data_IF_935504883073
#
_entry.id   IF_935504883073
#
_cell.length_a   1.000
_cell.length_b   1.000
_cell.length_c   1.000
_cell.angle_alpha   90.00
_cell.angle_beta   90.00
_cell.angle_gamma   90.00
#
_symmetry.space_group_name_H-M   'P 1'
#
loop_
_entity.id
_entity.type
_entity.pdbx_description
1 polymer ?
#
# COMPACT_ATOMS: atom_id res chain seq x y z
N UNK A 1 -10.98 -1.91 -14.70
CA UNK A 1 -11.65 -2.82 -13.55
C UNK A 1 -10.41 -3.30 -12.40
N UNK A 2 -9.95 -4.51 -12.84
CA UNK A 2 -8.52 -4.44 -11.76
C UNK A 2 -8.13 -4.26 -10.67
N UNK A 3 -8.64 -2.75 -10.84
CA UNK A 3 -7.50 -2.00 -9.17
C UNK A 3 -8.72 -1.73 -8.43
N UNK A 4 -10.37 -2.21 -8.80
CA UNK A 4 -10.86 -2.10 -7.77
C UNK A 4 -11.03 -3.52 -7.07
N UNK A 5 -10.84 -4.69 -7.83
CA UNK A 5 -11.15 -5.86 -7.30
C UNK A 5 -10.02 -5.90 -6.56
N UNK A 6 -8.38 -5.44 -6.71
CA UNK A 6 -6.99 -5.66 -5.88
C UNK A 6 -7.98 -4.95 -4.54
N UNK A 7 -7.67 -3.93 -4.77
CA UNK A 7 -8.19 -3.08 -3.82
C UNK A 7 -9.42 -3.51 -2.26
N UNK A 8 -10.01 -3.95 -3.11
CA UNK A 8 -11.28 -4.69 -2.09
C UNK A 8 -10.62 -6.13 -1.89
N UNK A 9 -9.78 -6.91 -2.34
CA UNK A 9 -9.54 -8.04 -1.72
C UNK A 9 -8.07 -7.54 -0.99
N UNK A 10 -7.72 -6.82 -0.70
CA UNK A 10 -6.64 -6.04 0.51
C UNK A 10 -7.07 -5.72 1.32
N UNK A 11 -8.73 -4.72 1.02
CA UNK A 11 -9.21 -4.39 2.40
C UNK A 11 -9.55 -5.86 2.95
N UNK A 12 -10.40 -6.72 2.65
CA UNK A 12 -10.93 -8.20 3.05
C UNK A 12 -9.71 -8.52 3.79
N UNK A 13 -8.66 -8.50 3.20
CA UNK A 13 -7.72 -9.56 3.69
C UNK A 13 -6.83 -8.99 5.11
N UNK A 14 -6.97 -7.52 5.12
CA UNK A 14 -6.52 -6.37 6.43
C UNK A 14 -7.55 -6.39 7.17
N UNK A 15 -8.56 -5.89 7.08
CA UNK A 15 -9.62 -6.33 8.36
C UNK A 15 -9.38 -8.09 8.69
N UNK A 16 -9.43 -9.10 7.99
CA UNK A 16 -9.33 -10.13 8.36
C UNK A 16 -8.21 -10.37 9.33
N UNK A 17 -6.82 -10.09 9.13
CA UNK A 17 -5.93 -10.19 9.81
C UNK A 17 -5.90 -9.16 11.64
N UNK A 18 -6.61 -7.54 10.70
CA UNK A 18 -6.15 -7.03 11.80
C UNK A 18 -7.09 -7.30 12.93
N UNK A 19 -8.39 -7.61 12.85
CA UNK A 19 -9.44 -8.03 13.64
C UNK A 19 -9.39 -9.09 14.28
N UNK A 20 -8.21 -10.58 13.51
CA UNK A 20 -8.35 -11.62 14.15
C UNK A 20 -7.14 -11.89 14.87
N UNK A 21 -5.98 -11.55 14.18
CA UNK A 21 -4.53 -11.30 14.60
C UNK A 21 -4.35 -11.15 16.14
N UNK A 22 -4.83 -10.11 16.16
CA UNK A 22 -4.17 -9.49 17.90
C UNK A 22 -5.25 -10.28 18.82
N UNK A 23 -6.23 -10.59 18.34
CA UNK A 23 -7.28 -11.40 19.49
C UNK A 23 -6.71 -12.78 19.80
N UNK A 24 -6.45 -13.24 19.12
CA UNK A 24 -5.12 -14.96 18.93
C UNK A 24 -4.10 -14.40 20.18
N UNK A 25 -3.73 -13.16 20.02
CA UNK A 25 -2.31 -13.30 20.99
C UNK A 25 -3.16 -12.15 22.37
N UNK A 26 -4.75 -12.24 22.53
CA UNK A 26 -4.80 -11.85 23.46
C UNK A 26 -4.86 -10.17 23.90
N UNK A 27 -4.28 -9.57 23.12
CA UNK A 27 -5.15 -8.30 22.39
C UNK A 27 -5.88 -7.91 21.77
N UNK A 28 -6.69 -6.77 22.46
CA UNK A 28 -8.06 -6.26 21.75
C UNK A 28 -7.51 -5.11 21.09
N UNK A 29 -7.44 -5.16 19.64
CA UNK A 29 -7.26 -4.02 18.54
C UNK A 29 -8.43 -2.84 18.68
N UNK A 30 -7.47 -1.73 19.06
CA UNK A 30 -8.24 -0.32 18.83
C UNK A 30 -8.86 0.01 17.53
N UNK A 31 -10.23 0.08 17.23
CA UNK A 31 -11.07 0.53 16.33
C UNK A 31 -9.86 0.92 15.44
N UNK A 32 -9.07 1.91 15.37
CA UNK A 32 -8.20 2.85 14.37
C UNK A 32 -6.95 1.98 14.07
N UNK A 33 -6.97 0.83 14.75
CA UNK A 33 -5.70 -0.11 14.18
C UNK A 33 -5.99 -1.08 13.07
N UNK A 34 -7.42 -1.10 13.32
CA UNK A 34 -8.24 -2.30 12.30
C UNK A 34 -8.45 -1.26 11.17
N UNK A 35 -9.10 -0.18 11.16
CA UNK A 35 -9.47 0.43 10.09
C UNK A 35 -8.15 0.89 9.21
N UNK A 36 -7.04 1.27 9.92
CA UNK A 36 -5.46 1.32 9.40
C UNK A 36 -5.29 0.88 8.65
N UNK A 37 -5.03 -0.35 9.02
CA UNK A 37 -4.41 -1.93 8.45
C UNK A 37 -5.37 -2.17 7.43
N UNK A 38 -6.59 -2.24 7.54
CA UNK A 38 -7.33 -2.24 6.60
C UNK A 38 -7.21 -1.54 5.09
N UNK A 39 -7.32 -0.17 5.30
CA UNK A 39 -6.65 0.80 4.71
C UNK A 39 -5.43 0.80 3.90
N UNK A 40 -4.85 0.67 4.67
CA UNK A 40 -3.13 0.51 3.87
C UNK A 40 -3.31 -0.94 2.82
N UNK A 41 -3.79 -2.34 3.93
CA UNK A 41 -3.37 -3.56 3.07
C UNK A 41 -4.41 -2.71 1.40
N UNK A 42 -5.57 -2.33 1.77
CA UNK A 42 -5.97 -2.18 0.27
C UNK A 42 -5.64 -0.83 -0.91
N UNK A 43 -4.94 -0.10 -0.04
CA UNK A 43 -4.14 0.92 -1.00
C UNK A 43 -2.51 0.41 -1.47
N UNK A 44 -1.89 -0.52 -0.30
CA UNK A 44 -1.18 -1.42 -0.78
C UNK A 44 -0.97 -2.37 -2.18
N UNK A 45 -2.38 -2.95 -2.15
CA UNK A 45 -2.81 -3.62 -3.41
C UNK A 45 -2.55 -2.49 -5.00
N UNK A 46 -2.58 -1.60 -4.73
CA UNK A 46 -2.75 -0.75 -6.10
C UNK A 46 -1.23 -0.26 -6.08
N UNK A 47 0.15 -0.43 -5.43
CA UNK A 47 1.33 -0.23 -5.50
C UNK A 47 2.47 -0.96 -6.61
N UNK A 48 1.88 -2.03 -6.81
CA UNK A 48 2.27 -2.63 -7.94
C UNK A 48 2.22 -2.29 -9.68
N UNK A 49 0.82 -1.63 -9.39
CA UNK A 49 0.28 -1.36 -10.51
C UNK A 49 1.05 0.45 -11.23
N UNK A 50 1.72 0.95 -9.66
CA UNK A 50 2.81 2.01 -10.42
C UNK A 50 3.28 1.76 -11.24
N UNK A 51 3.76 0.49 -11.96
CA UNK A 51 5.04 0.32 -12.55
C UNK A 51 4.85 0.19 -13.98
N UNK A 52 3.09 0.68 -14.35
CA UNK A 52 2.58 0.58 -15.76
C UNK A 52 2.37 2.10 -16.20
N UNK A 53 3.03 2.44 -17.54
CA UNK A 53 2.67 3.44 -18.27
C UNK A 53 1.48 4.09 -18.13
N UNK A 54 0.40 2.97 -18.27
CA UNK A 54 -0.74 3.79 -18.73
C UNK A 54 -2.14 3.35 -17.48
N UNK A 55 -1.21 2.62 -16.15
CA UNK A 55 -2.11 2.66 -14.91
C UNK A 55 -3.04 4.13 -14.60
N UNK A 56 -4.08 3.83 -14.37
CA UNK A 56 -4.79 4.94 -13.91
C UNK A 56 -4.11 5.70 -12.06
N UNK A 57 -3.68 5.07 -11.87
CA UNK A 57 -2.60 5.27 -10.74
C UNK A 57 -1.52 6.36 -11.15
N UNK A 58 -0.49 5.49 -12.09
CA UNK A 58 0.47 6.29 -12.70
C UNK A 58 0.04 7.82 -13.28
N UNK A 59 -0.71 7.69 -14.44
CA UNK A 59 -1.62 9.09 -14.91
C UNK A 59 -2.06 10.49 -14.62
N UNK A 60 -2.79 9.86 -13.16
CA UNK A 60 -3.74 10.49 -12.92
C UNK A 60 -3.86 10.74 -11.18
N UNK A 61 -2.49 10.42 -10.44
CA UNK A 61 -2.50 10.19 -9.23
C UNK A 61 -2.29 11.54 -8.94
N UNK A 62 -1.25 12.36 -9.41
CA UNK A 62 -0.22 13.96 -9.23
C UNK A 62 1.12 13.31 -8.69
N UNK A 63 2.16 14.83 -9.22
CA UNK A 63 3.78 14.83 -9.21
C UNK A 63 4.00 13.61 -8.18
N UNK A 64 3.37 13.51 -6.62
CA UNK A 64 3.95 12.11 -6.29
C UNK A 64 4.34 11.41 -6.44
N UNK A 65 3.09 10.01 -7.10
CA UNK A 65 3.03 9.17 -7.87
C UNK A 65 3.89 9.07 -9.22
N UNK A 66 3.95 9.97 -9.86
CA UNK A 66 5.39 10.60 -10.56
C UNK A 66 6.74 10.30 -10.31
N UNK A 67 6.70 10.96 -9.24
CA UNK A 67 8.01 11.00 -8.44
C UNK A 67 8.05 9.71 -8.05
N UNK A 68 7.23 8.76 -7.59
CA UNK A 68 7.35 7.74 -7.25
C UNK A 68 7.64 6.45 -8.12
N UNK A 69 6.84 6.66 -9.56
CA UNK A 69 7.01 6.02 -10.59
C UNK A 69 8.49 5.89 -11.16
N UNK A 70 9.00 7.65 -11.15
CA UNK A 70 10.64 7.90 -11.51
C UNK A 70 11.55 7.24 -10.40
N UNK A 71 11.38 6.95 -8.89
CA UNK A 71 12.33 5.96 -8.02
C UNK A 71 12.64 4.22 -8.32
N UNK A 72 10.86 3.61 -8.01
CA UNK A 72 10.53 2.40 -7.96
C UNK A 72 11.00 2.03 -9.32
N UNK A 73 10.68 2.65 -10.87
CA UNK A 73 11.08 2.01 -12.07
C UNK A 73 12.74 1.67 -12.18
N UNK A 74 13.28 2.75 -12.28
CA UNK A 74 14.99 2.74 -12.02
C UNK A 74 15.40 1.68 -10.96
N UNK A 75 14.91 1.35 -10.17
CA UNK A 75 15.09 0.50 -8.56
C UNK A 75 14.69 -1.30 -9.03
N UNK A 76 13.77 -0.94 -9.75
CA UNK A 76 13.12 -2.30 -10.19
C UNK A 76 13.74 -2.81 -11.32
N UNK A 77 14.32 -2.20 -12.47
CA UNK A 77 14.74 -2.60 -13.42
C UNK A 77 16.63 -2.86 -13.12
N UNK A 78 17.17 -1.94 -12.00
CA UNK A 78 18.55 -2.34 -11.35
C UNK A 78 18.13 -3.62 -10.76
N UNK A 79 17.38 -3.85 -9.55
CA UNK A 79 17.68 -5.71 -9.37
C UNK A 79 17.02 -6.04 -10.21
N UNK A 80 16.54 -6.39 -11.17
CA UNK A 80 16.42 -6.76 -12.45
C UNK A 80 17.39 -6.96 -13.08
N UNK A 81 18.14 -6.37 -13.31
CA UNK A 81 19.28 -6.36 -14.00
C UNK A 81 20.64 -7.11 -13.13
N UNK A 82 19.84 -7.34 -12.07
CA UNK A 82 21.30 -7.70 -10.93
C UNK A 82 21.11 -9.26 -10.83
N UNK A 83 19.34 -9.78 -10.81
CA UNK A 83 18.98 -10.97 -10.34
C UNK A 83 18.39 -11.85 -11.48
N UNK A 84 18.62 -11.22 -12.89
CA UNK A 84 18.48 -11.92 -14.45
C UNK A 84 18.69 -12.88 -14.35
N UNK A 85 17.79 -13.78 -14.94
CA UNK A 85 18.36 -15.31 -14.51
C UNK A 85 18.68 -15.59 -16.68
N UNK A 86 19.52 -16.64 -16.83
CA UNK A 86 19.92 -16.39 -18.32
C UNK A 86 18.63 -17.46 -19.16
N UNK A 87 16.83 -17.49 -18.30
CA UNK A 87 16.41 -17.73 -19.10
C UNK A 87 14.83 -16.58 -18.82
N UNK A 88 15.64 -15.47 -18.16
CA UNK A 88 14.77 -14.14 -17.88
C UNK A 88 14.62 -13.59 -19.90
N UNK A 89 13.25 -13.13 -20.01
CA UNK A 89 13.25 -12.73 -21.03
C UNK A 89 12.16 -10.69 -20.58
N UNK A 90 13.02 -9.91 -21.06
CA UNK A 90 12.20 -8.88 -20.63
C UNK A 90 13.33 -7.63 -20.30
N UNK A 91 12.23 -6.37 -19.79
CA UNK A 91 13.22 -4.81 -19.55
C UNK A 91 13.33 -5.23 -17.63
N UNK A 92 12.49 -6.05 -17.23
CA UNK A 92 12.09 -5.90 -16.06
C UNK A 92 11.60 -4.56 -15.05
N UNK A 93 11.03 -4.17 -16.46
CA UNK A 93 10.57 -2.48 -15.45
C UNK A 93 9.03 -2.91 -15.45
N UNK A 94 8.39 -3.91 -15.68
CA UNK A 94 6.82 -4.45 -15.71
C UNK A 94 7.07 -5.87 -14.68
N UNK A 95 5.85 -5.74 -13.81
CA UNK A 95 5.93 -7.01 -13.01
C UNK A 95 7.45 -7.44 -12.15
N UNK A 96 8.61 -6.93 -12.11
CA UNK A 96 9.27 -6.76 -11.64
C UNK A 96 9.73 -6.78 -10.03
N UNK A 97 10.35 -5.98 -9.20
CA UNK A 97 10.38 -6.48 -7.81
C UNK A 97 9.32 -6.35 -7.29
N UNK A 98 8.53 -5.34 -7.68
CA UNK A 98 7.25 -4.59 -7.24
C UNK A 98 6.01 -5.76 -7.27
N UNK A 99 6.16 -6.69 -8.22
CA UNK A 99 5.10 -7.58 -8.23
C UNK A 99 5.81 -9.43 -7.27
N UNK A 100 7.04 -8.77 -6.83
CA UNK A 100 7.65 -9.84 -5.68
C UNK A 100 7.66 -9.82 -4.27
N UNK A 101 7.68 -11.10 -3.46
CA UNK A 101 7.06 -11.26 -2.13
C UNK A 101 8.62 -10.35 -1.39
N UNK A 102 9.64 -10.67 -2.34
CA UNK A 102 10.49 -10.28 -1.40
C UNK A 102 10.74 -8.49 -1.48
N UNK A 103 10.31 -7.82 -3.04
CA UNK A 103 9.84 -6.69 -3.01
C UNK A 103 9.04 -5.76 -2.10
N UNK A 104 8.40 -6.73 -1.40
CA UNK A 104 6.68 -6.46 -0.75
C UNK A 104 7.36 -6.50 0.74
N UNK A 105 8.50 -7.49 0.97
CA UNK A 105 8.85 -7.51 2.42
C UNK A 105 10.24 -6.65 2.58
N UNK A 106 10.61 -5.88 1.63
CA UNK A 106 11.68 -4.98 1.67
C UNK A 106 10.99 -3.39 1.74
N UNK A 107 9.66 -3.60 1.38
CA UNK A 107 9.13 -2.44 1.28
C UNK A 107 8.33 -2.46 3.11
N UNK A 108 7.86 -3.29 3.29
CA UNK A 108 7.14 -3.16 4.56
C UNK A 108 8.54 -3.03 5.69
N UNK A 109 9.10 -4.02 5.67
CA UNK A 109 10.42 -4.15 6.61
C UNK A 109 10.86 -2.07 6.57
N UNK A 110 11.11 -1.80 5.18
CA UNK A 110 11.56 -0.28 4.94
C UNK A 110 10.65 0.55 5.85
N UNK A 111 9.25 0.23 5.75
CA UNK A 111 8.52 1.08 6.26
C UNK A 111 8.47 0.91 8.00
N UNK A 112 8.11 0.04 8.35
CA UNK A 112 8.65 -0.41 9.85
C UNK A 112 10.01 -0.02 10.80
N UNK A 113 10.79 0.46 10.09
CA UNK A 113 12.21 0.87 10.42
C UNK A 113 12.12 1.92 10.23
N UNK A 114 11.63 2.77 9.43
CA UNK A 114 10.54 3.81 9.39
C UNK A 114 9.66 4.86 10.28
N UNK A 115 9.02 3.91 10.60
CA UNK A 115 8.08 4.10 11.75
C UNK A 115 8.55 3.85 13.21
N UNK A 116 9.65 3.01 13.17
CA UNK A 116 10.36 2.75 14.80
C UNK A 116 11.00 3.93 15.15
N UNK A 117 11.55 4.73 13.77
CA UNK A 117 12.77 5.96 13.73
C UNK A 117 12.41 6.88 13.70
N UNK A 118 10.79 7.77 13.22
CA UNK A 118 10.66 8.29 13.38
C UNK A 118 8.75 8.81 13.61
N UNK A 119 8.39 7.60 14.06
CA UNK A 119 7.16 7.63 14.79
C UNK A 119 5.83 7.75 14.08
N UNK A 120 5.04 8.80 14.33
CA UNK A 120 3.39 8.97 13.98
C UNK A 120 3.40 9.45 12.50
N UNK A 121 4.51 10.39 12.38
CA UNK A 121 4.09 11.14 10.69
C UNK A 121 4.39 9.90 9.43
N UNK A 122 5.44 9.17 9.70
CA UNK A 122 5.28 7.88 9.04
C UNK A 122 4.40 7.40 8.64
N UNK A 123 3.23 6.54 9.84
CA UNK A 123 2.25 5.86 10.57
C UNK A 123 1.24 6.80 9.35
N UNK A 124 0.83 7.98 9.84
CA UNK A 124 -0.13 8.62 8.89
C UNK A 124 0.05 9.27 7.47
N UNK A 125 1.18 9.47 7.36
CA UNK A 125 2.05 9.70 5.82
C UNK A 125 1.83 8.06 4.90
N UNK A 126 1.62 6.97 5.48
CA UNK A 126 1.42 5.69 4.82
C UNK A 126 0.09 5.62 4.51
N UNK A 127 -0.95 5.48 5.70
CA UNK A 127 -2.27 5.44 5.55
C UNK A 127 -2.44 6.73 4.52
N UNK A 128 -2.47 7.71 4.71
CA UNK A 128 -2.61 8.79 3.49
C UNK A 128 -2.05 8.32 2.60
N UNK A 129 -0.84 7.69 1.81
CA UNK A 129 -0.51 7.64 0.56
C UNK A 129 -1.56 6.52 0.18
N UNK A 130 -1.72 5.43 1.48
CA UNK A 130 -2.34 4.15 0.49
C UNK A 130 -4.17 4.30 0.43
N UNK A 131 -4.16 5.27 1.23
CA UNK A 131 -5.96 5.85 0.93
C UNK A 131 -6.14 6.52 -0.19
N UNK A 132 -4.83 7.59 -0.84
CA UNK A 132 -4.91 7.75 -1.82
C UNK A 132 -5.30 7.27 -2.86
N UNK A 133 -4.58 6.04 -3.04
CA UNK A 133 -4.30 5.40 -4.13
C UNK A 133 -5.93 4.26 -4.10
N UNK A 134 -6.12 3.94 -3.22
CA UNK A 134 -7.45 2.69 -2.65
C UNK A 134 -8.51 3.85 -3.47
N UNK A 135 -8.65 4.93 -2.99
CA UNK A 135 -10.05 5.99 -3.73
C UNK A 135 -9.45 6.00 -5.46
N UNK A 136 -8.29 6.40 -5.93
CA UNK A 136 -7.99 6.46 -7.39
C UNK A 136 -8.69 4.74 -8.05
N UNK A 137 -8.13 3.96 -7.04
CA UNK A 137 -8.70 2.70 -7.91
C UNK A 137 -9.83 2.28 -8.08
N UNK A 138 -11.03 3.44 -7.66
CA UNK A 138 -12.40 3.65 -7.58
C UNK A 138 -13.03 4.69 -8.95
N UNK A 139 -11.77 5.89 -9.34
CA UNK A 139 -12.24 6.17 -10.15
C UNK A 139 -13.29 5.55 -12.07
N UNK A 140 -12.27 4.39 -11.72
CA UNK A 140 -12.69 3.85 -12.95
C UNK A 140 -14.25 3.32 -12.67
N UNK A 141 -15.15 3.65 -11.80
CA UNK A 141 -16.66 3.28 -11.31
C UNK A 141 -16.87 4.32 -11.07
N UNK A 142 -16.88 5.18 -10.08
CA UNK A 142 -16.97 6.30 -9.58
C UNK A 142 -15.86 7.72 -9.89
N UNK A 143 -16.07 8.20 -11.04
CA UNK A 143 -15.08 9.36 -11.25
C UNK A 143 -15.55 10.43 -9.87
N UNK A 144 -14.50 10.42 -9.14
CA UNK A 144 -14.76 11.12 -8.10
C UNK A 144 -13.86 12.66 -7.60
N UNK A 145 -14.18 13.31 -7.07
CA UNK A 145 -13.52 14.52 -6.25
C UNK A 145 -11.55 14.31 -6.13
N UNK A 146 -10.75 15.18 -6.25
CA UNK A 146 -9.08 14.85 -6.11
C UNK A 146 -8.79 13.56 -4.93
N UNK A 147 -8.49 12.86 -5.59
CA UNK A 147 -8.73 11.20 -4.10
C UNK A 147 -7.56 11.75 -3.14
N UNK A 148 -7.07 13.00 -3.25
CA UNK A 148 -6.10 13.47 -2.47
C UNK A 148 -6.36 13.73 -1.14
N UNK A 149 -7.53 14.91 -1.92
CA UNK A 149 -8.41 15.83 -1.15
C UNK A 149 -9.68 14.82 -0.03
N UNK A 150 -9.94 13.55 -0.29
CA UNK A 150 -10.78 12.70 0.25
C UNK A 150 -9.51 11.60 1.32
N UNK A 151 -8.12 11.43 0.92
CA UNK A 151 -7.38 10.64 1.16
C UNK A 151 -7.11 11.44 2.53
N UNK A 152 -6.87 12.79 2.55
CA UNK A 152 -6.42 13.50 3.42
C UNK A 152 -7.25 13.86 4.30
N UNK A 153 -8.42 14.24 3.87
CA UNK A 153 -10.04 14.18 4.89
C UNK A 153 -10.09 12.92 5.48
N UNK A 154 -9.95 11.68 5.26
CA UNK A 154 -10.53 10.37 5.84
C UNK A 154 -8.92 9.88 6.45
N UNK A 155 -7.98 10.57 6.60
CA UNK A 155 -6.35 10.12 7.48
C UNK A 155 -6.74 11.19 8.65
N UNK A 156 -7.16 11.97 8.35
CA UNK A 156 -7.56 13.41 9.70
C UNK A 156 -8.57 12.58 10.66
N UNK A 157 -9.45 12.35 9.91
CA UNK A 157 -10.76 11.44 10.76
C UNK A 157 -10.23 10.63 11.06
N UNK A 158 -9.92 9.68 10.50
CA UNK A 158 -9.43 8.43 11.34
C UNK A 158 -8.35 8.69 12.31
N UNK A 159 -7.61 9.62 12.72
CA UNK A 159 -6.51 10.29 13.54
C UNK A 159 -7.17 10.90 14.63
N UNK A 160 -8.09 11.70 14.27
CA UNK A 160 -8.57 12.57 15.46
C UNK A 160 -9.96 11.53 15.53
N UNK A 161 -10.89 10.91 15.25
CA UNK A 161 -12.22 10.51 15.50
C UNK A 161 -12.39 8.82 15.65
N UNK A 162 -10.88 8.57 15.44
CA UNK A 162 -11.23 6.71 15.45
C UNK A 162 -10.30 6.26 16.38
N UNK A 163 -10.82 5.56 17.87
CA UNK A 163 -10.14 5.78 18.68
C UNK A 163 -8.66 4.41 18.59
N UNK A 164 -7.94 4.92 18.59
CA UNK A 164 -6.23 4.64 18.78
C UNK A 164 -6.28 4.89 17.54
N UNK A 165 -6.34 5.17 16.35
CA UNK A 165 -6.02 6.24 14.94
C UNK A 165 -5.12 5.12 14.63
N UNK A 166 -3.60 5.42 14.26
CA UNK A 166 -2.65 5.11 13.48
C UNK A 166 -1.67 4.32 14.67
N UNK A 167 -1.80 4.41 15.90
CA UNK A 167 -0.96 4.29 16.98
C UNK A 167 -0.14 2.88 17.14
N UNK A 168 -1.99 1.89 17.05
CA UNK A 168 -1.54 0.72 17.38
C UNK A 168 -1.29 -0.13 15.99
N UNK A 169 -0.85 0.36 15.13
CA UNK A 169 0.04 -0.23 13.84
C UNK A 169 1.59 0.05 13.83
N UNK A 170 1.56 0.76 14.73
CA UNK A 170 3.27 1.16 15.35
C UNK A 170 3.66 -0.36 15.34
N UNK A 171 5.11 -1.15 14.51
CA UNK A 171 6.09 -1.79 14.20
C UNK A 171 5.31 -2.72 13.48
N UNK A 172 4.19 -2.60 13.08
CA UNK A 172 3.94 -3.94 12.20
C UNK A 172 3.12 -3.24 10.96
N UNK A 173 3.02 -1.64 11.00
CA UNK A 173 1.97 -1.24 10.00
C UNK A 173 2.37 -1.93 8.28
N UNK A 174 4.35 -2.12 8.20
CA UNK A 174 4.31 -2.61 7.23
C UNK A 174 4.28 -4.09 6.56
N UNK A 175 3.39 -4.98 7.56
CA UNK A 175 2.83 -6.24 7.38
C UNK A 175 1.41 -6.43 6.08
N UNK A 176 0.83 -5.01 6.89
CA UNK A 176 -0.37 -4.43 5.96
C UNK A 176 0.03 -4.23 4.41
N UNK A 177 0.97 -3.49 4.00
CA UNK A 177 1.65 -3.27 3.15
C UNK A 177 2.53 -4.48 2.10
N UNK A 178 3.10 -5.47 2.76
CA UNK A 178 3.17 -6.69 2.28
C UNK A 178 2.16 -7.64 2.04
N UNK A 179 0.92 -7.77 2.77
CA UNK A 179 -0.53 -8.47 2.52
C UNK A 179 -1.00 -7.58 1.30
N UNK A 180 -0.95 -6.42 1.15
CA UNK A 180 -1.48 -5.76 -0.06
C UNK A 180 -0.55 -6.11 -1.37
N UNK A 181 0.44 -6.33 -1.04
CA UNK A 181 1.32 -5.95 -2.50
C UNK A 181 1.23 -7.86 -2.43
N UNK A 182 0.81 -8.77 -1.83
CA UNK A 182 0.91 -10.08 -1.99
C UNK A 182 -0.29 -10.56 -2.47
N UNK A 183 -1.26 -9.74 -2.23
CA UNK A 183 -2.73 -9.83 -2.86
C UNK A 183 -2.98 -9.81 -4.38
N UNK A 184 -2.43 -8.36 -4.26
CA UNK A 184 -2.14 -7.87 -5.45
C UNK A 184 -1.93 -8.96 -7.05
N UNK A 185 -0.24 -9.87 -5.99
CA UNK A 185 0.15 -10.56 -7.06
C UNK A 185 -0.68 -11.91 -6.87
N UNK A 186 -1.45 -12.44 -6.28
CA UNK A 186 -2.00 -13.68 -6.44
C UNK A 186 -3.66 -13.23 -7.01
N UNK A 187 -3.97 -12.14 -6.99
CA UNK A 187 -5.68 -11.99 -7.84
C UNK A 187 -5.27 -11.58 -8.90
#
# INVERSE_FOLDING_TARGET
MLGVSHATSGAAVGLAVAGYVPQVLGVQPAAGTVVTFAAVCAGAALLPDLDHPSSTASTHLTVASFLASNVVRPLSALVYRLTRARRDTGRGTHRGLTHTVLGAALLGVAINLASARWGTPVLIGTLFVCLALAIKGLDAIVPGPPSLVIAAGLTFAVERYVPGGTAGTAGWLGVAVVLGMVVHSVG
#
